data_IF_761656097997
#
_entry.id   IF_761656097997
#
_cell.length_a   1.000
_cell.length_b   1.000
_cell.length_c   1.000
_cell.angle_alpha   90.00
_cell.angle_beta   90.00
_cell.angle_gamma   90.00
#
_symmetry.space_group_name_H-M   'P 1'
#
loop_
_entity.id
_entity.type
_entity.pdbx_description
1 polymer ?
#
# COMPACT_ATOMS: atom_id res chain seq x y z
N UNK A 1 -11.34 -25.67 -25.60
CA UNK A 1 -12.73 -26.07 -24.87
C UNK A 1 -11.96 -27.06 -23.83
N UNK A 2 -11.92 -26.63 -22.27
CA UNK A 2 -10.97 -27.02 -21.53
C UNK A 2 -11.71 -28.36 -20.78
N UNK A 3 -10.63 -28.95 -20.28
CA UNK A 3 -11.49 -30.58 -19.91
C UNK A 3 -10.71 -30.48 -18.26
N UNK A 4 -11.55 -31.86 -17.44
CA UNK A 4 -11.47 -31.49 -16.24
C UNK A 4 -9.72 -31.85 -15.35
N UNK A 5 -9.42 -31.10 -15.20
CA UNK A 5 -8.72 -31.32 -13.52
C UNK A 5 -9.06 -31.86 -12.78
N UNK A 6 -8.74 -33.09 -12.03
CA UNK A 6 -9.07 -33.85 -10.85
C UNK A 6 -8.23 -34.39 -10.56
N UNK A 7 -7.61 -33.90 -9.52
CA UNK A 7 -6.85 -34.23 -8.34
C UNK A 7 -6.25 -32.63 -7.69
N UNK A 8 -6.44 -32.18 -6.49
CA UNK A 8 -5.57 -31.05 -6.27
C UNK A 8 -4.46 -31.30 -6.23
N UNK A 9 -3.62 -30.99 -7.10
CA UNK A 9 -1.84 -31.20 -7.15
C UNK A 9 -1.07 -31.34 -6.08
N UNK A 10 -0.15 -31.91 -5.49
CA UNK A 10 0.58 -32.20 -4.67
C UNK A 10 0.70 -30.84 -3.66
N UNK A 11 0.87 -30.05 -5.14
CA UNK A 11 1.90 -28.85 -4.43
C UNK A 11 0.70 -27.47 -3.80
N UNK A 12 -0.82 -27.95 -4.20
CA UNK A 12 -1.62 -27.25 -3.69
C UNK A 12 -2.23 -27.33 -2.09
N UNK A 13 -1.94 -28.95 -1.85
CA UNK A 13 -2.17 -29.23 -0.68
C UNK A 13 -0.78 -28.49 0.43
N UNK A 14 0.09 -28.42 -0.39
CA UNK A 14 1.62 -27.67 0.33
C UNK A 14 1.06 -26.30 0.68
N UNK A 15 0.75 -25.25 -0.46
CA UNK A 15 0.31 -24.31 -0.47
C UNK A 15 -1.05 -24.27 0.62
N UNK A 16 -1.69 -24.66 0.57
CA UNK A 16 -2.75 -24.82 1.60
C UNK A 16 -2.56 -24.70 3.28
N UNK A 17 -1.55 -25.82 3.70
CA UNK A 17 -0.93 -26.06 5.31
C UNK A 17 -0.20 -24.74 5.24
N UNK A 18 0.97 -24.26 4.54
CA UNK A 18 1.48 -23.12 4.32
C UNK A 18 0.35 -22.15 4.76
N UNK A 19 -0.53 -21.71 4.06
CA UNK A 19 -1.31 -20.49 4.05
C UNK A 19 -2.27 -20.99 5.51
N UNK A 20 -2.67 -22.00 5.94
CA UNK A 20 -3.06 -21.96 7.07
C UNK A 20 -2.00 -21.74 8.30
N UNK A 21 -0.83 -22.56 8.42
CA UNK A 21 -0.06 -21.68 9.00
C UNK A 21 0.14 -20.71 9.68
N UNK A 22 0.24 -19.73 8.03
CA UNK A 22 0.47 -18.09 8.34
C UNK A 22 -0.98 -17.63 9.08
N UNK A 23 -1.94 -17.84 8.27
CA UNK A 23 -3.41 -17.39 9.26
C UNK A 23 -3.46 -17.70 10.79
N UNK A 24 -3.20 -19.13 11.08
CA UNK A 24 -2.73 -19.31 12.59
C UNK A 24 -2.10 -18.62 13.34
N UNK A 25 -1.05 -17.98 13.22
CA UNK A 25 -0.20 -16.88 13.46
C UNK A 25 0.74 -17.85 13.72
N UNK A 26 0.84 -19.24 13.04
CA UNK A 26 2.43 -20.07 13.67
C UNK A 26 3.50 -19.95 12.46
N UNK A 27 3.10 -19.42 11.85
CA UNK A 27 4.23 -18.74 10.41
C UNK A 27 3.83 -17.17 10.68
N UNK A 28 4.82 -16.40 11.64
CA UNK A 28 4.81 -14.50 11.42
C UNK A 28 5.16 -14.34 10.26
N UNK A 29 4.87 -12.85 9.93
CA UNK A 29 5.99 -12.42 9.12
C UNK A 29 7.38 -11.91 9.20
N UNK A 30 8.25 -11.91 8.12
CA UNK A 30 9.80 -12.08 8.66
C UNK A 30 9.76 -13.71 8.91
N UNK A 31 9.66 -14.23 9.24
CA UNK A 31 9.61 -15.55 9.64
C UNK A 31 10.46 -16.61 8.10
N UNK A 32 11.28 -16.85 8.63
CA UNK A 32 12.22 -17.87 7.28
C UNK A 32 11.56 -19.33 7.24
N UNK A 33 10.65 -19.63 6.04
CA UNK A 33 10.52 -21.12 5.56
C UNK A 33 11.76 -21.43 6.31
N UNK A 34 11.08 -23.02 6.39
CA UNK A 34 12.51 -24.15 6.41
C UNK A 34 13.26 -24.49 4.67
N UNK A 35 14.72 -24.92 4.80
CA UNK A 35 15.09 -24.78 3.25
C UNK A 35 14.39 -25.87 2.26
N UNK A 36 14.13 -25.76 1.23
CA UNK A 36 13.64 -26.86 0.48
C UNK A 36 13.65 -27.82 0.31
N UNK A 37 15.30 -28.36 0.69
CA UNK A 37 15.74 -29.79 1.16
C UNK A 37 14.86 -30.39 2.60
N UNK A 38 14.72 -29.55 3.02
CA UNK A 38 13.65 -29.77 4.48
C UNK A 38 12.13 -29.80 4.34
N UNK A 39 11.63 -28.64 3.86
CA UNK A 39 10.18 -29.09 2.84
C UNK A 39 9.84 -30.19 2.44
N UNK A 40 10.54 -30.74 1.49
CA UNK A 40 10.77 -32.05 0.84
C UNK A 40 10.58 -33.23 1.75
N UNK A 41 11.19 -33.35 2.84
CA UNK A 41 11.19 -34.75 3.83
C UNK A 41 10.23 -34.43 4.55
N UNK A 42 9.43 -33.08 5.24
CA UNK A 42 8.50 -32.65 5.91
C UNK A 42 7.33 -32.86 5.28
N UNK A 43 6.90 -32.59 4.03
CA UNK A 43 5.91 -32.91 3.19
C UNK A 43 5.67 -34.28 2.38
N UNK A 44 6.98 -34.97 2.36
CA UNK A 44 7.10 -36.37 2.07
C UNK A 44 6.75 -35.74 0.63
N UNK A 45 7.04 -35.15 -0.01
CA UNK A 45 6.74 -34.59 -1.54
C UNK A 45 8.16 -33.99 -2.65
N UNK A 46 7.54 -34.24 -4.21
CA UNK A 46 8.34 -34.25 -4.49
C UNK A 46 9.18 -32.98 -4.56
N UNK A 47 10.50 -32.82 -5.05
CA UNK A 47 11.17 -31.24 -4.92
C UNK A 47 10.25 -30.24 -5.64
N UNK A 48 9.83 -30.77 -7.26
CA UNK A 48 9.23 -30.38 -7.74
C UNK A 48 7.85 -29.67 -7.29
N UNK A 49 7.09 -30.28 -6.61
CA UNK A 49 5.84 -30.20 -5.81
C UNK A 49 6.46 -28.88 -5.21
N UNK A 50 7.11 -29.02 -4.16
CA UNK A 50 7.81 -28.42 -2.90
C UNK A 50 8.35 -26.87 -3.54
N UNK A 51 8.58 -26.57 -5.19
CA UNK A 51 9.09 -25.61 -5.43
C UNK A 51 8.16 -24.89 -6.69
N UNK A 52 7.20 -26.16 -6.67
CA UNK A 52 5.79 -24.98 -7.76
C UNK A 52 5.19 -24.29 -6.27
N UNK A 53 4.64 -25.03 -5.17
CA UNK A 53 4.01 -24.78 -4.21
C UNK A 53 4.53 -23.28 -3.59
N UNK A 54 5.62 -23.18 -3.42
CA UNK A 54 6.58 -22.13 -3.39
C UNK A 54 6.72 -20.79 -4.08
N UNK A 55 6.56 -21.32 -5.39
CA UNK A 55 6.52 -19.94 -6.83
C UNK A 55 4.90 -19.72 -6.51
N UNK A 56 4.03 -20.79 -6.19
CA UNK A 56 2.52 -20.53 -6.23
C UNK A 56 2.07 -19.19 -5.06
N UNK A 57 2.85 -19.57 -3.73
CA UNK A 57 2.79 -19.14 -2.52
C UNK A 57 3.56 -17.31 -2.80
N UNK A 58 4.93 -17.40 -3.67
CA UNK A 58 5.58 -16.17 -3.92
C UNK A 58 4.56 -14.93 -4.97
N UNK A 59 3.60 -15.94 -6.00
CA UNK A 59 2.75 -15.74 -6.77
C UNK A 59 1.67 -14.46 -5.94
N UNK A 60 1.30 -15.48 -4.84
CA UNK A 60 0.21 -14.90 -3.60
C UNK A 60 0.39 -14.17 -3.14
N UNK A 61 1.93 -13.15 -2.85
CA UNK A 61 2.29 -12.39 -2.12
C UNK A 61 2.53 -12.98 -0.79
N UNK A 62 2.14 -14.36 -0.48
CA UNK A 62 2.75 -14.87 0.61
C UNK A 62 4.03 -14.98 0.95
N UNK A 63 4.95 -14.99 0.38
CA UNK A 63 6.04 -15.72 1.06
C UNK A 63 6.89 -14.51 -0.20
N UNK A 64 8.60 -14.37 -0.08
CA UNK A 64 9.15 -13.74 -1.11
C UNK A 64 10.99 -14.75 -0.56
N UNK A 65 11.44 -14.55 -1.91
CA UNK A 65 12.41 -14.82 -2.03
C UNK A 65 13.88 -13.99 -1.65
N UNK A 66 14.54 -14.15 -0.37
CA UNK A 66 15.76 -13.43 -0.59
C UNK A 66 17.05 -13.93 -0.98
N UNK A 67 18.36 -13.37 -1.54
CA UNK A 67 19.07 -13.27 -2.00
C UNK A 67 20.57 -13.98 -1.05
N UNK A 68 21.54 -14.31 -1.27
CA UNK A 68 22.99 -14.16 -0.40
C UNK A 68 22.69 -15.53 0.44
N UNK A 69 23.89 -15.53 1.40
CA UNK A 69 24.67 -16.44 2.06
C UNK A 69 23.49 -16.95 3.16
N UNK A 70 22.56 -16.11 3.74
CA UNK A 70 21.47 -16.45 4.28
C UNK A 70 20.01 -16.40 3.74
N UNK A 71 19.97 -16.46 2.53
CA UNK A 71 18.97 -16.34 1.52
C UNK A 71 17.35 -17.55 1.88
N UNK A 72 16.82 -17.35 1.45
CA UNK A 72 15.55 -18.23 1.11
C UNK A 72 14.63 -17.53 1.35
N UNK A 73 13.83 -18.44 1.26
CA UNK A 73 11.98 -18.56 1.27
C UNK A 73 11.63 -17.89 2.67
N UNK A 74 10.94 -16.55 2.48
CA UNK A 74 10.49 -15.59 4.03
C UNK A 74 9.39 -15.40 3.92
N UNK A 75 8.30 -15.59 4.93
CA UNK A 75 6.84 -15.40 4.95
C UNK A 75 6.82 -13.74 4.67
N UNK A 76 6.00 -13.24 3.59
CA UNK A 76 6.04 -11.79 3.30
C UNK A 76 5.19 -11.01 4.31
N UNK A 77 5.29 -9.62 4.60
CA UNK A 77 4.34 -8.92 4.99
C UNK A 77 3.36 -8.58 4.03
N UNK A 78 2.05 -9.27 4.70
CA UNK A 78 0.77 -8.98 3.83
C UNK A 78 0.53 -7.35 3.40
N UNK A 79 0.96 -6.90 2.09
CA UNK A 79 1.41 -6.16 1.83
C UNK A 79 -0.24 -5.56 0.78
N UNK A 80 -0.02 -4.31 0.70
CA UNK A 80 -1.61 -3.63 -0.40
C UNK A 80 -1.04 -4.42 -1.82
N UNK A 81 0.15 -5.25 -2.07
CA UNK A 81 0.58 -4.96 -3.41
C UNK A 81 0.09 -5.90 -4.37
N UNK A 82 -0.59 -6.53 -4.04
CA UNK A 82 -1.62 -7.83 -5.30
C UNK A 82 -2.84 -6.27 -4.98
N UNK A 83 -3.29 -6.17 -4.11
CA UNK A 83 -4.41 -4.89 -4.46
C UNK A 83 -3.89 -3.74 -5.16
N UNK A 84 -2.86 -3.54 -5.36
CA UNK A 84 -2.32 -2.14 -5.90
C UNK A 84 -2.28 -3.04 -7.27
N UNK A 85 -1.75 -4.10 -7.53
CA UNK A 85 -1.09 -4.70 -9.06
C UNK A 85 -3.00 -4.89 -9.54
N UNK A 86 -3.93 -4.65 -9.04
CA UNK A 86 -5.15 -5.23 -10.09
C UNK A 86 -5.87 -3.52 -10.15
N UNK A 87 -5.67 -2.92 -9.15
CA UNK A 87 -6.17 -1.48 -8.93
C UNK A 87 -5.51 -1.01 -10.60
N UNK A 88 -3.83 -1.02 -10.57
CA UNK A 88 -3.25 -0.37 -11.70
C UNK A 88 -3.73 -1.14 -12.76
N UNK A 89 -3.68 -2.41 -12.82
CA UNK A 89 -4.53 -3.05 -13.98
C UNK A 89 -6.14 -2.61 -14.63
N UNK A 90 -7.27 -2.41 -13.73
CA UNK A 90 -8.29 -1.95 -13.83
C UNK A 90 -8.17 -0.09 -14.24
N UNK A 91 -7.10 0.52 -13.72
CA UNK A 91 -6.28 1.91 -14.45
C UNK A 91 -5.74 1.74 -16.01
N UNK A 92 -5.02 0.60 -16.31
CA UNK A 92 -4.69 0.69 -17.48
C UNK A 92 -5.69 -0.01 -18.63
N UNK A 93 -6.50 -0.48 -18.37
CA UNK A 93 -8.13 -1.02 -19.26
C UNK A 93 -9.05 0.15 -18.89
N UNK A 94 -8.72 1.34 -18.34
CA UNK A 94 -9.62 2.35 -18.55
C UNK A 94 -11.29 2.26 -17.36
N UNK A 95 -10.97 0.91 -16.69
CA UNK A 95 -12.35 0.81 -15.45
C UNK A 95 -11.92 1.60 -14.80
N UNK A 96 -11.15 2.71 -14.05
CA UNK A 96 -10.98 3.11 -12.83
C UNK A 96 -10.20 4.31 -13.16
N UNK A 97 -10.38 5.78 -12.58
CA UNK A 97 -9.87 6.97 -13.26
C UNK A 97 -9.24 7.53 -11.99
N UNK A 98 -8.13 8.38 -12.02
CA UNK A 98 -7.72 8.84 -10.74
C UNK A 98 -8.66 9.73 -10.15
N UNK A 99 -9.48 10.41 -10.56
CA UNK A 99 -10.66 11.49 -9.69
C UNK A 99 -11.49 10.16 -8.94
N UNK A 100 -11.97 9.18 -9.22
CA UNK A 100 -12.54 7.57 -8.57
C UNK A 100 -12.13 7.28 -7.37
N UNK A 101 -10.31 7.44 -7.64
CA UNK A 101 -9.41 7.04 -6.51
C UNK A 101 -9.72 8.38 -5.31
N UNK A 102 -9.53 9.66 -6.07
CA UNK A 102 -9.92 10.70 -5.04
C UNK A 102 -11.10 10.51 -4.38
N UNK A 103 -11.80 9.91 -4.63
CA UNK A 103 -13.36 9.83 -4.55
C UNK A 103 -13.28 8.77 -3.02
N UNK A 104 -12.67 7.72 -3.47
CA UNK A 104 -12.70 6.75 -2.43
C UNK A 104 -12.06 7.21 -1.07
N UNK A 105 -10.61 7.95 -1.67
CA UNK A 105 -9.91 8.64 -0.32
C UNK A 105 -10.58 9.37 0.17
N UNK A 106 -11.52 10.41 -0.06
CA UNK A 106 -11.68 10.97 0.47
C UNK A 106 -13.41 10.77 1.36
N UNK A 107 -13.21 9.63 1.43
CA UNK A 107 -14.50 8.56 2.38
C UNK A 107 -13.64 8.24 3.21
N UNK A 108 -12.36 7.64 3.34
CA UNK A 108 -11.36 6.47 4.02
C UNK A 108 -10.79 7.57 4.72
N UNK A 109 -9.93 8.48 4.13
CA UNK A 109 -8.83 8.97 4.61
C UNK A 109 -9.04 10.00 5.83
N UNK A 110 -10.34 10.42 5.92
CA UNK A 110 -10.20 11.80 6.55
C UNK A 110 -10.72 10.85 8.15
N UNK A 111 -11.67 9.64 8.16
CA UNK A 111 -11.60 9.10 9.31
C UNK A 111 -10.77 8.07 9.98
N UNK A 112 -9.62 8.18 8.99
CA UNK A 112 -8.33 7.38 9.03
C UNK A 112 -7.54 8.50 10.32
N UNK A 113 -7.92 9.55 9.54
CA UNK A 113 -7.10 11.02 10.21
C UNK A 113 -7.65 11.07 11.85
N UNK A 114 -8.73 11.31 11.75
CA UNK A 114 -10.31 11.40 13.24
C UNK A 114 -9.23 10.41 14.15
N UNK A 115 -9.69 8.80 13.61
CA UNK A 115 -9.01 7.80 14.21
C UNK A 115 -7.30 7.85 14.61
N UNK A 116 -6.43 8.40 13.84
CA UNK A 116 -4.85 8.46 14.28
C UNK A 116 -4.88 9.43 15.06
N UNK A 117 -5.61 10.47 15.16
CA UNK A 117 -5.43 11.87 16.61
C UNK A 117 -5.51 10.97 17.73
N UNK A 118 -6.73 9.83 17.97
CA UNK A 118 -7.05 8.69 19.23
C UNK A 118 -5.89 7.87 19.56
N UNK A 119 -5.35 7.24 18.48
CA UNK A 119 -4.65 6.16 18.40
C UNK A 119 -2.87 6.47 18.25
N UNK A 120 -2.84 7.48 17.47
CA UNK A 120 -1.22 7.74 17.38
C UNK A 120 -0.28 7.81 18.45
N UNK A 121 1.35 6.90 18.49
CA UNK A 121 2.08 6.85 18.98
C UNK A 121 3.15 8.23 18.79
N UNK A 122 3.79 8.52 19.56
CA UNK A 122 5.12 9.54 19.51
C UNK A 122 5.87 8.86 18.60
N UNK A 123 6.12 7.69 18.21
CA UNK A 123 7.26 7.45 17.21
C UNK A 123 6.26 7.28 15.54
N UNK A 124 4.78 7.23 15.29
CA UNK A 124 4.01 7.66 14.24
C UNK A 124 3.50 9.47 14.19
N UNK A 125 3.95 10.12 15.02
CA UNK A 125 4.15 11.55 15.36
C UNK A 125 5.47 11.82 14.34
N UNK A 126 6.63 11.57 15.15
CA UNK A 126 7.65 11.92 14.76
C UNK A 126 7.70 11.50 13.46
N UNK A 127 7.41 10.39 13.01
CA UNK A 127 7.73 10.04 10.83
C UNK A 127 6.55 11.04 10.54
N UNK A 128 5.57 11.45 10.77
CA UNK A 128 5.08 12.37 9.83
C UNK A 128 5.57 13.74 9.46
N UNK A 129 6.20 13.92 10.83
CA UNK A 129 7.34 15.39 11.12
C UNK A 129 8.56 15.01 10.03
N UNK A 130 9.06 13.46 10.48
CA UNK A 130 10.31 13.48 9.18
C UNK A 130 9.58 13.42 8.05
N UNK A 131 8.39 12.89 7.20
CA UNK A 131 8.06 13.00 6.11
C UNK A 131 7.71 14.52 5.50
N UNK A 132 7.48 15.36 6.25
CA UNK A 132 7.02 16.69 6.05
C UNK A 132 8.28 17.52 5.79
N UNK A 133 9.38 17.08 6.61
CA UNK A 133 10.55 18.10 6.48
C UNK A 133 11.69 17.38 5.51
N UNK A 134 11.25 15.89 5.29
CA UNK A 134 11.97 15.62 3.86
C UNK A 134 10.97 16.02 3.03
N UNK A 135 9.98 16.14 2.97
CA UNK A 135 8.78 16.56 1.35
C UNK A 135 9.12 18.51 1.52
N UNK A 136 9.61 19.11 2.00
CA UNK A 136 9.85 20.55 2.08
C UNK A 136 11.58 20.58 1.38
N UNK A 137 12.42 19.45 1.25
CA UNK A 137 14.01 19.79 1.12
C UNK A 137 13.91 20.64 -0.71
N UNK A 138 14.58 21.05 -0.46
CA UNK A 138 14.96 21.86 -1.92
C UNK A 138 15.65 20.25 -2.87
N UNK A 139 15.06 20.40 -4.03
CA UNK A 139 16.41 19.39 -5.41
C UNK A 139 15.04 18.56 -5.62
N UNK A 140 14.19 18.11 -4.96
CA UNK A 140 13.48 16.82 -5.15
C UNK A 140 12.58 16.70 -6.07
N UNK A 141 12.96 15.55 -6.79
CA UNK A 141 12.17 15.77 -7.98
C UNK A 141 10.27 15.30 -7.75
N UNK A 142 9.47 15.78 -8.87
CA UNK A 142 7.88 15.76 -8.68
C UNK A 142 7.60 14.05 -8.51
N UNK A 143 8.18 13.12 -8.70
CA UNK A 143 7.76 11.95 -8.41
C UNK A 143 8.21 11.43 -6.81
N UNK A 144 9.24 12.04 -6.26
CA UNK A 144 9.95 11.82 -4.57
C UNK A 144 9.12 12.81 -4.04
N UNK A 145 8.47 13.70 -4.13
CA UNK A 145 7.65 14.75 -3.62
C UNK A 145 6.27 13.45 -3.35
N UNK A 146 5.67 12.99 -4.86
CA UNK A 146 4.33 12.30 -5.14
C UNK A 146 4.44 10.84 -3.57
N UNK A 147 5.92 10.63 -3.93
CA UNK A 147 6.10 9.08 -2.74
C UNK A 147 6.10 9.78 -1.40
N UNK A 148 6.59 10.85 -1.20
CA UNK A 148 6.70 11.48 0.26
C UNK A 148 5.25 11.49 0.94
N UNK A 149 4.47 12.54 0.00
CA UNK A 149 2.94 12.51 0.28
C UNK A 149 2.16 11.21 0.50
N UNK A 150 2.72 10.37 -0.79
CA UNK A 150 1.62 8.92 -0.24
C UNK A 150 2.51 8.49 0.86
N UNK A 151 3.29 8.05 1.48
CA UNK A 151 3.71 7.87 2.90
C UNK A 151 3.89 8.51 4.02
N UNK A 152 3.18 9.79 3.92
CA UNK A 152 2.52 10.63 4.71
C UNK A 152 1.36 10.07 5.27
N UNK A 153 -0.14 9.86 3.85
CA UNK A 153 -0.85 9.21 3.94
C UNK A 153 -0.84 7.73 4.37
N UNK A 154 0.07 7.27 4.29
CA UNK A 154 0.19 5.64 4.68
C UNK A 154 0.60 5.98 6.32
N UNK A 155 1.45 6.81 7.08
CA UNK A 155 1.77 6.70 8.13
C UNK A 155 0.58 7.02 9.02
N UNK A 156 -0.31 8.17 8.69
CA UNK A 156 -1.90 8.37 9.10
C UNK A 156 -2.65 7.20 9.24
N UNK A 157 -2.81 6.41 8.01
CA UNK A 157 -3.73 5.56 7.73
C UNK A 157 -3.52 4.17 8.69
N UNK A 158 -2.02 3.93 9.45
CA UNK A 158 -1.50 2.94 9.79
C UNK A 158 -1.38 3.38 11.47
N UNK A 159 -1.69 4.84 11.79
CA UNK A 159 -2.05 5.36 13.17
C UNK A 159 -3.08 5.25 13.72
N UNK A 160 -4.41 5.12 12.84
CA UNK A 160 -5.66 4.65 12.79
C UNK A 160 -5.64 3.27 13.41
N UNK A 161 -4.69 2.55 13.60
CA UNK A 161 -4.70 1.09 14.06
C UNK A 161 -6.09 0.20 13.16
N UNK A 162 -6.46 0.62 12.42
CA UNK A 162 -7.43 -0.33 11.36
C UNK A 162 -6.54 -0.41 10.19
N UNK A 163 -6.27 -2.41 9.92
CA UNK A 163 -5.26 -3.08 9.28
C UNK A 163 -6.64 -2.35 7.73
N UNK A 164 -7.36 -2.81 7.67
CA UNK A 164 -8.16 -2.77 6.54
C UNK A 164 -8.02 -1.51 5.99
N UNK A 165 -8.06 -0.30 6.97
CA UNK A 165 -7.91 1.23 6.27
C UNK A 165 -6.37 1.16 5.94
N UNK A 166 -5.62 0.92 6.40
CA UNK A 166 -4.17 1.01 6.08
C UNK A 166 -3.90 0.33 4.83
N UNK A 167 -4.20 -0.86 4.10
CA UNK A 167 -4.01 -1.76 3.41
C UNK A 167 -5.10 -0.59 2.11
N UNK A 168 -6.22 -0.59 2.24
CA UNK A 168 -6.72 0.25 1.40
C UNK A 168 -6.16 1.63 0.53
N UNK A 169 -5.61 2.43 1.76
CA UNK A 169 -5.31 3.66 1.65
C UNK A 169 -3.68 3.72 0.88
N UNK A 170 -2.94 2.39 1.28
CA UNK A 170 -1.80 2.17 0.74
C UNK A 170 -1.58 1.99 -0.96
N UNK A 171 -3.21 0.89 -0.73
CA UNK A 171 -3.55 0.47 -2.36
C UNK A 171 -3.56 2.01 -3.33
N UNK A 172 -4.60 3.10 -3.10
CA UNK A 172 -5.12 3.77 -3.61
C UNK A 172 -3.82 4.85 -3.84
N UNK A 173 -3.37 5.02 -2.99
CA UNK A 173 -1.61 6.18 -3.00
C UNK A 173 -0.67 5.58 -3.79
N UNK A 174 -0.70 4.49 -3.92
CA UNK A 174 0.72 3.51 -4.31
C UNK A 174 0.21 3.76 -5.58
N UNK A 175 -0.88 3.38 -6.67
CA UNK A 175 -1.51 3.80 -7.97
C UNK A 175 -1.33 4.96 -8.15
N UNK A 176 -1.59 6.01 -7.60
CA UNK A 176 -1.38 7.60 -8.03
C UNK A 176 0.12 7.79 -8.24
N UNK A 177 0.68 7.52 -7.01
CA UNK A 177 2.33 7.50 -6.78
C UNK A 177 2.64 7.11 -8.82
N UNK A 178 2.13 5.87 -8.88
CA UNK A 178 2.70 4.76 -10.31
C UNK A 178 2.00 5.83 -11.27
N UNK A 179 1.06 5.94 -11.53
CA UNK A 179 0.41 6.57 -12.42
C UNK A 179 0.42 8.02 -12.70
N UNK A 180 0.39 8.70 -11.48
CA UNK A 180 0.87 10.80 -11.53
C UNK A 180 1.84 11.26 -11.51
N UNK A 181 3.09 10.18 -11.83
CA UNK A 181 4.38 10.26 -12.40
C UNK A 181 3.94 10.39 -13.91
N UNK A 182 2.90 10.43 -14.73
CA UNK A 182 2.81 10.43 -16.05
C UNK A 182 1.90 11.77 -16.20
N UNK A 183 1.27 12.86 -15.80
CA UNK A 183 0.97 13.71 -16.32
C UNK A 183 -0.31 14.77 -15.09
N UNK A 184 0.29 14.98 -14.29
CA UNK A 184 -0.45 16.22 -13.80
C UNK A 184 1.45 17.07 -13.23
N UNK A 185 1.70 18.52 -13.44
CA UNK A 185 2.53 19.07 -12.63
C UNK A 185 1.97 19.84 -12.28
N UNK A 186 2.55 20.02 -10.90
CA UNK A 186 2.03 20.95 -9.61
C UNK A 186 2.47 22.41 -9.63
N UNK A 187 1.59 23.38 -9.92
CA UNK A 187 2.45 24.36 -10.13
C UNK A 187 3.12 24.78 -8.20
N UNK A 188 4.22 26.00 -8.14
CA UNK A 188 4.70 26.22 -6.93
C UNK A 188 3.63 26.14 -6.02
N UNK A 189 2.13 26.85 -6.33
CA UNK A 189 1.14 27.60 -5.38
C UNK A 189 0.68 25.81 -4.87
N UNK A 190 0.57 25.23 -5.89
CA UNK A 190 -0.16 23.93 -5.43
C UNK A 190 0.37 23.27 -4.47
N UNK A 191 2.11 22.87 -4.58
CA UNK A 191 3.07 22.55 -3.86
C UNK A 191 2.75 22.88 -2.38
N UNK A 192 2.95 24.25 -2.23
CA UNK A 192 2.55 24.92 -1.17
C UNK A 192 1.59 24.45 0.03
N UNK A 193 0.27 24.66 -1.16
CA UNK A 193 -1.00 24.20 -0.64
C UNK A 193 -1.01 22.60 0.47
N UNK A 194 -0.46 21.87 -0.93
CA UNK A 194 -0.36 20.88 0.25
C UNK A 194 0.14 20.49 1.23
N UNK A 195 1.62 21.22 0.89
CA UNK A 195 2.63 20.91 2.51
C UNK A 195 1.24 21.46 3.58
N UNK A 196 0.53 22.91 3.47
CA UNK A 196 0.10 23.37 4.43
C UNK A 196 -1.19 22.96 4.73
N UNK A 197 -1.62 21.86 3.63
CA UNK A 197 -2.54 20.90 4.26
C UNK A 197 -1.93 19.70 5.13
N UNK A 198 -0.67 19.21 4.83
CA UNK A 198 -0.45 17.66 5.91
C UNK A 198 0.19 18.70 6.88
N UNK A 199 0.38 20.10 6.78
CA UNK A 199 1.36 20.84 8.50
C UNK A 199 -0.34 20.47 9.67
N UNK A 200 -1.31 21.02 8.79
CA UNK A 200 -2.74 21.06 9.63
C UNK A 200 -3.27 19.72 9.98
N UNK A 201 -2.90 18.54 9.62
CA UNK A 201 -3.14 17.17 9.31
C UNK A 201 -2.36 16.95 10.64
N UNK A 202 -1.35 16.68 10.38
CA UNK A 202 -0.24 16.54 11.41
C UNK A 202 -0.59 17.25 12.99
N UNK A 203 -0.94 18.56 12.72
CA UNK A 203 -1.52 19.82 13.99
C UNK A 203 -2.35 19.06 14.73
N UNK A 204 -3.60 18.68 14.33
CA UNK A 204 -4.43 17.93 14.80
C UNK A 204 -4.08 17.04 15.13
N UNK A 205 -3.25 15.55 14.42
CA UNK A 205 -3.66 14.63 15.19
C UNK A 205 -2.43 14.59 16.03
N UNK A 206 -1.71 15.80 16.68
CA UNK A 206 -0.40 16.02 17.56
C UNK A 206 -1.16 16.41 18.78
N UNK A 207 -2.20 17.62 18.42
CA UNK A 207 -3.16 17.66 19.89
C UNK A 207 -4.53 16.92 19.87
N UNK A 208 -4.45 15.72 19.31
CA UNK A 208 -5.13 14.70 19.95
C UNK A 208 -6.34 15.40 19.13
N UNK A 209 -6.76 16.31 18.25
CA UNK A 209 -8.30 16.93 18.28
C UNK A 209 -8.50 15.96 16.70
N UNK A 210 -9.55 14.96 16.61
CA UNK A 210 -10.10 14.17 15.57
C UNK A 210 -11.04 14.87 15.08
N UNK A 211 -11.81 16.17 15.12
CA UNK A 211 -12.65 16.54 14.23
C UNK A 211 -11.74 17.71 13.45
N UNK A 212 -10.95 18.17 14.11
CA UNK A 212 -9.85 18.88 13.70
C UNK A 212 -9.13 18.03 11.98
N UNK A 213 -8.62 16.97 12.46
CA UNK A 213 -8.15 16.38 11.57
C UNK A 213 -8.60 15.35 10.43
N UNK A 214 -9.69 15.29 10.76
CA UNK A 214 -10.75 14.64 10.10
C UNK A 214 -10.71 15.87 8.38
N UNK A 215 -11.28 17.22 9.27
CA UNK A 215 -11.96 18.08 8.44
C UNK A 215 -11.00 18.22 7.63
N UNK A 216 -9.56 18.59 8.26
CA UNK A 216 -8.12 18.96 6.94
C UNK A 216 -7.96 18.07 6.29
N UNK A 217 -7.96 16.83 6.61
CA UNK A 217 -7.77 15.36 5.58
C UNK A 217 -8.66 15.55 4.58
N UNK A 218 -10.32 16.15 4.74
CA UNK A 218 -11.19 16.12 3.86
C UNK A 218 -11.31 17.34 2.71
N UNK A 219 -10.59 18.10 3.43
CA UNK A 219 -10.58 19.28 2.54
C UNK A 219 -9.37 18.90 1.64
N UNK A 220 -8.15 18.31 2.03
CA UNK A 220 -7.22 18.11 1.33
C UNK A 220 -7.53 17.39 0.14
N UNK A 221 -7.87 15.76 0.51
CA UNK A 221 -8.49 15.47 -0.52
C UNK A 221 -9.30 16.01 -1.37
N UNK A 222 -10.36 16.66 -1.01
CA UNK A 222 -11.46 17.34 -2.51
C UNK A 222 -10.26 18.36 -3.30
N UNK A 223 -9.44 18.83 -2.38
CA UNK A 223 -8.56 19.83 -3.27
C UNK A 223 -7.40 19.30 -4.36
N UNK A 224 -6.77 17.82 -3.92
CA UNK A 224 -6.67 16.76 -4.52
C UNK A 224 -7.50 16.42 -5.99
N UNK A 225 -8.43 15.76 -5.95
CA UNK A 225 -9.35 15.28 -6.49
C UNK A 225 -9.77 16.77 -7.52
N UNK A 226 -10.24 17.95 -7.44
CA UNK A 226 -10.51 19.33 -8.20
C UNK A 226 -8.99 19.21 -9.01
N UNK A 227 -7.60 19.29 -8.36
CA UNK A 227 -6.67 19.33 -9.29
C UNK A 227 -6.09 18.20 -10.06
N UNK A 228 -6.63 16.75 -10.29
CA UNK A 228 -6.92 15.85 -10.95
C UNK A 228 -7.99 15.84 -12.22
N UNK A 229 -9.15 16.49 -11.39
CA UNK A 229 -9.83 17.34 -12.86
C UNK A 229 -9.91 18.00 -13.70
N UNK A 230 -8.90 18.84 -13.34
CA UNK A 230 -8.21 20.00 -14.06
C UNK A 230 -7.42 19.48 -15.05
N UNK A 231 -6.19 18.80 -14.77
CA UNK A 231 -5.18 17.95 -15.42
C UNK A 231 -5.90 16.91 -16.05
N UNK A 232 -6.99 16.16 -16.18
CA UNK A 232 -7.77 15.56 -16.81
C UNK A 232 -8.32 16.28 -18.00
N UNK A 233 -9.13 17.35 -17.74
CA UNK A 233 -9.79 18.80 -18.62
C UNK A 233 -8.45 19.30 -19.97
N UNK A 234 -7.31 19.11 -19.26
CA UNK A 234 -6.07 19.80 -20.32
C UNK A 234 -5.82 18.76 -21.85
N UNK A 235 -5.74 17.72 -20.86
CA UNK A 235 -5.21 16.52 -22.13
C UNK A 235 -6.07 15.99 -23.03
N UNK A 236 -7.54 16.00 -22.95
CA UNK A 236 -8.60 16.19 -23.90
C UNK A 236 -8.86 17.15 -24.81
N UNK A 237 -7.70 18.34 -24.65
CA UNK A 237 -8.07 19.12 -25.32
C UNK A 237 -6.82 19.69 -26.44
N UNK A 238 -5.79 18.45 -26.29
CA UNK A 238 -4.34 18.42 -26.54
C UNK A 238 -4.20 17.39 -27.41
#
# INVERSE_FOLDING_TARGET
MFRAVRTPRVYEHIVAQIERAIYEGRLAHGDKLPPERQLVREFGASRVAVREALRALEHRGLVEVRQGSAGGYFIRELDATTVVRDLSTLFRLGRVSLVQVAEARALLEPESARLAAARATDHELKRLGECLETRTASGLTSRRRRALDAEFHRVVAAAARNPVHAAVTHALTALEVKVGAQGVDLTSEDDAAIIAAHLLIHDAIARRDGDAARAAMHAHILDVERRLARGVVTRAAS
#
